data_IF_245993510223
#
_entry.id   IF_245993510223
#
_cell.length_a   1.000
_cell.length_b   1.000
_cell.length_c   1.000
_cell.angle_alpha   90.00
_cell.angle_beta   90.00
_cell.angle_gamma   90.00
#
_symmetry.space_group_name_H-M   'P 1'
#
loop_
_entity.id
_entity.type
_entity.pdbx_description
1 polymer ?
#
# COMPACT_ATOMS: atom_id res chain seq x y z
N UNK A 1 -26.77 -4.99 0.90
CA UNK A 1 -27.33 -5.03 2.38
C UNK A 1 -27.71 -4.41 2.94
N UNK A 2 -28.33 -3.94 3.66
CA UNK A 2 -28.15 -2.59 4.93
C UNK A 2 -28.29 -3.36 6.80
N UNK A 3 -28.20 -2.34 7.53
CA UNK A 3 -28.21 -2.94 8.81
C UNK A 3 -28.87 -1.74 9.10
N UNK A 4 -29.67 -1.82 10.67
CA UNK A 4 -30.69 -0.82 11.31
C UNK A 4 -29.39 0.00 12.02
N UNK A 5 -30.12 1.52 11.78
CA UNK A 5 -29.24 2.20 12.75
C UNK A 5 -30.73 3.72 12.99
N UNK A 6 -29.96 4.76 14.11
CA UNK A 6 -31.21 5.45 14.53
C UNK A 6 -31.55 6.39 13.25
N UNK A 7 -31.23 6.07 12.02
CA UNK A 7 -31.66 6.97 10.86
C UNK A 7 -32.72 6.31 9.93
N UNK A 8 -32.47 5.17 10.16
CA UNK A 8 -33.29 3.76 9.36
C UNK A 8 -32.13 2.63 8.97
N UNK A 9 -33.11 1.94 7.63
CA UNK A 9 -31.79 1.24 7.34
C UNK A 9 -30.86 1.80 6.14
N UNK A 10 -29.50 1.42 6.52
CA UNK A 10 -28.57 2.00 6.12
C UNK A 10 -27.65 0.66 5.62
N UNK A 11 -26.04 1.68 5.53
CA UNK A 11 -24.88 1.22 4.96
C UNK A 11 -23.86 2.68 5.80
N UNK A 12 -22.90 2.35 6.08
CA UNK A 12 -21.54 3.44 6.33
C UNK A 12 -21.26 4.16 4.98
N UNK A 13 -20.44 4.75 5.17
CA UNK A 13 -20.13 5.36 4.02
C UNK A 13 -18.34 5.41 4.23
N UNK A 14 -18.05 5.31 2.87
CA UNK A 14 -16.86 4.81 2.61
C UNK A 14 -15.57 5.49 4.06
N UNK A 15 -15.58 6.39 3.93
CA UNK A 15 -14.57 7.44 4.97
C UNK A 15 -15.13 7.10 6.44
N UNK A 16 -16.40 6.64 6.57
CA UNK A 16 -15.93 6.51 8.40
C UNK A 16 -15.88 5.15 8.58
N UNK A 17 -15.90 4.26 7.50
CA UNK A 17 -15.66 2.88 8.37
C UNK A 17 -13.96 2.95 8.21
N UNK A 18 -13.28 3.73 8.25
CA UNK A 18 -11.80 3.94 8.49
C UNK A 18 -11.27 4.28 9.75
N UNK A 19 -12.29 5.71 9.74
CA UNK A 19 -12.13 6.44 10.89
C UNK A 19 -12.72 6.14 12.15
N UNK A 20 -13.61 5.24 12.01
CA UNK A 20 -14.18 4.37 13.34
C UNK A 20 -13.41 3.17 13.73
N UNK A 21 -12.68 2.16 12.49
CA UNK A 21 -11.97 0.90 12.74
C UNK A 21 -10.76 1.45 13.40
N UNK A 22 -10.22 2.25 12.49
CA UNK A 22 -8.77 3.10 13.30
C UNK A 22 -9.04 3.11 14.90
N UNK A 23 -9.90 4.51 14.92
CA UNK A 23 -9.72 4.92 16.46
C UNK A 23 -10.37 3.92 17.08
N UNK A 24 -11.18 2.90 16.98
CA UNK A 24 -11.59 1.80 17.85
C UNK A 24 -10.63 0.93 18.08
N UNK A 25 -9.74 0.24 17.18
CA UNK A 25 -8.50 -0.87 17.29
C UNK A 25 -7.64 -0.19 18.16
N UNK A 26 -7.23 1.36 18.43
CA UNK A 26 -5.93 2.36 18.79
C UNK A 26 -6.81 2.25 20.55
N UNK A 27 -7.75 2.74 20.38
CA UNK A 27 -8.32 3.24 21.56
C UNK A 27 -8.39 2.26 22.59
N UNK A 28 -9.38 1.01 21.89
CA UNK A 28 -9.80 0.01 22.62
C UNK A 28 -8.96 -1.28 22.76
N UNK A 29 -7.80 -1.70 22.46
CA UNK A 29 -7.24 -2.86 22.16
C UNK A 29 -5.66 -1.97 22.74
N UNK A 30 -5.11 -1.35 22.01
CA UNK A 30 -3.71 -0.74 22.27
C UNK A 30 -3.60 0.51 23.31
N UNK A 31 -4.84 1.06 23.86
CA UNK A 31 -5.16 1.82 24.82
C UNK A 31 -4.26 3.50 24.60
N UNK A 32 -4.49 3.36 23.42
CA UNK A 32 -3.91 4.83 23.14
C UNK A 32 -4.91 5.78 23.31
N UNK A 33 -4.49 7.16 23.75
CA UNK A 33 -5.69 8.02 24.22
C UNK A 33 -6.33 8.26 22.89
N UNK A 34 -7.73 9.08 22.59
CA UNK A 34 -8.03 9.27 21.29
C UNK A 34 -7.75 8.80 19.88
N UNK A 35 -7.28 7.18 20.80
CA UNK A 35 -7.10 6.89 19.14
C UNK A 35 -6.58 7.23 18.10
N UNK A 36 -5.40 7.68 18.23
CA UNK A 36 -4.51 8.43 17.71
C UNK A 36 -3.32 7.29 16.86
N UNK A 37 -2.92 7.62 15.93
CA UNK A 37 -1.83 6.38 15.41
C UNK A 37 -0.79 7.74 15.16
N UNK A 38 0.34 6.95 14.84
CA UNK A 38 1.59 7.50 14.63
C UNK A 38 1.83 7.25 13.19
N UNK A 39 1.39 6.25 12.34
CA UNK A 39 1.52 6.35 10.60
C UNK A 39 -0.03 5.86 10.22
N UNK A 40 -0.76 6.58 9.44
CA UNK A 40 -1.50 6.07 8.46
C UNK A 40 -1.03 6.05 6.66
N UNK A 41 -1.92 5.40 6.14
CA UNK A 41 -0.86 4.87 4.70
C UNK A 41 -2.03 4.66 4.29
N UNK A 42 -1.59 4.53 2.52
CA UNK A 42 -3.12 4.28 1.20
C UNK A 42 -1.75 4.88 -0.35
N UNK A 43 -2.94 4.29 -1.07
CA UNK A 43 -2.59 5.35 -2.45
C UNK A 43 -2.84 6.83 -2.41
N UNK A 44 -1.74 7.40 -2.83
CA UNK A 44 -1.64 8.73 -3.11
C UNK A 44 -3.19 9.45 -3.45
N UNK A 45 -3.87 8.27 -4.60
CA UNK A 45 -5.29 8.92 -4.49
C UNK A 45 -6.51 8.74 -3.46
N UNK A 46 -5.27 7.98 -2.48
CA UNK A 46 -6.68 8.17 -1.19
C UNK A 46 -6.16 9.31 -0.30
N UNK A 47 -5.15 10.14 -0.56
CA UNK A 47 -5.27 11.52 0.40
C UNK A 47 -6.33 12.49 0.62
N UNK A 48 -6.72 12.69 -0.91
CA UNK A 48 -8.30 13.22 -0.90
C UNK A 48 -9.31 12.34 -1.92
N UNK A 49 -10.53 12.35 -1.62
CA UNK A 49 -11.03 13.05 -0.74
C UNK A 49 -10.80 12.11 0.76
N UNK A 50 -10.35 11.01 0.94
CA UNK A 50 -10.47 9.91 1.59
C UNK A 50 -9.86 10.03 2.82
N UNK A 51 -8.53 10.43 3.32
CA UNK A 51 -8.00 10.97 4.49
C UNK A 51 -8.45 11.93 4.99
N UNK A 52 -8.57 13.07 3.91
CA UNK A 52 -9.20 14.53 4.44
C UNK A 52 -10.18 13.86 5.05
N UNK A 53 -11.27 13.39 4.84
CA UNK A 53 -12.67 13.39 5.41
C UNK A 53 -12.49 12.62 6.74
N UNK A 54 -11.73 11.10 6.80
CA UNK A 54 -11.03 10.38 7.56
C UNK A 54 -10.83 11.23 8.74
N UNK A 55 -9.64 12.48 8.57
CA UNK A 55 -9.30 13.48 9.79
C UNK A 55 -10.17 14.38 10.07
N UNK A 56 -11.10 14.71 9.52
CA UNK A 56 -12.13 15.47 9.71
C UNK A 56 -13.47 15.00 10.99
N UNK A 57 -13.58 13.76 10.51
CA UNK A 57 -14.43 12.67 11.32
C UNK A 57 -13.55 12.72 12.65
N UNK A 58 -12.27 11.50 12.91
CA UNK A 58 -11.79 11.31 13.75
C UNK A 58 -11.26 12.70 14.72
N UNK A 59 -10.96 13.48 14.09
CA UNK A 59 -10.69 14.65 15.16
C UNK A 59 -11.32 15.36 15.79
N UNK A 60 -12.58 15.71 15.15
CA UNK A 60 -14.48 16.15 15.62
C UNK A 60 -14.57 15.54 16.82
N UNK A 61 -14.26 13.65 16.35
CA UNK A 61 -15.04 13.14 17.27
C UNK A 61 -14.40 12.51 18.39
N UNK A 62 -13.12 12.68 18.57
CA UNK A 62 -12.23 12.84 19.41
C UNK A 62 -11.94 13.72 20.28
N UNK A 63 -12.51 14.80 19.79
CA UNK A 63 -11.75 16.20 20.43
C UNK A 63 -10.33 16.21 20.71
N UNK A 64 -9.82 16.39 19.45
CA UNK A 64 -8.16 16.41 19.17
C UNK A 64 -7.61 16.77 17.40
N UNK A 65 -6.58 17.44 17.64
CA UNK A 65 -6.06 18.07 16.74
C UNK A 65 -4.92 17.72 15.90
N UNK A 66 -4.92 16.30 16.25
CA UNK A 66 -4.05 15.22 15.37
C UNK A 66 -4.23 14.32 15.86
N UNK A 67 -4.68 13.18 14.93
CA UNK A 67 -5.61 12.01 14.58
C UNK A 67 -4.40 11.19 14.61
N UNK A 68 -3.51 11.83 13.12
CA UNK A 68 -2.75 11.02 12.59
C UNK A 68 -1.20 11.73 12.74
N UNK A 69 0.01 11.70 12.86
CA UNK A 69 1.39 12.00 13.07
C UNK A 69 1.97 12.19 11.72
N UNK A 70 1.77 10.78 10.99
CA UNK A 70 3.05 11.00 10.33
C UNK A 70 1.55 10.32 8.63
N UNK A 71 1.51 10.97 7.62
CA UNK A 71 0.49 10.20 6.17
C UNK A 71 1.91 9.09 5.18
N UNK A 72 1.52 8.36 5.08
CA UNK A 72 2.55 7.56 4.18
C UNK A 72 1.74 7.38 3.09
N UNK A 73 1.98 7.98 1.69
CA UNK A 73 0.97 7.54 0.57
C UNK A 73 2.57 6.83 -0.93
N UNK A 74 1.93 6.12 -1.13
CA UNK A 74 2.11 5.15 -2.44
C UNK A 74 2.14 6.11 -3.49
N UNK A 75 2.78 6.50 -4.48
CA UNK A 75 2.73 6.49 -5.55
C UNK A 75 1.81 5.83 -6.79
N UNK A 76 1.29 6.31 -7.87
CA UNK A 76 0.76 5.85 -8.77
C UNK A 76 1.40 4.58 -9.91
N UNK A 77 0.62 3.10 -9.40
CA UNK A 77 1.24 2.83 -10.64
C UNK A 77 0.56 2.90 -11.81
N UNK A 78 1.57 2.78 -13.39
CA UNK A 78 1.01 3.07 -14.09
C UNK A 78 1.87 1.86 -15.62
N UNK A 79 0.59 1.79 -16.53
CA UNK A 79 1.25 1.17 -17.60
C UNK A 79 1.21 1.73 -18.87
N UNK A 80 2.27 1.82 -19.64
CA UNK A 80 2.52 2.50 -20.84
C UNK A 80 2.19 3.96 -20.37
N UNK A 81 2.42 4.57 -19.65
CA UNK A 81 2.56 5.74 -19.20
C UNK A 81 1.29 6.33 -18.64
N UNK A 82 0.24 5.35 -18.75
CA UNK A 82 -0.85 5.73 -18.39
C UNK A 82 -1.44 5.39 -16.89
N UNK A 83 -2.03 5.58 -15.89
CA UNK A 83 -2.60 5.49 -14.64
C UNK A 83 -3.20 4.31 -14.91
N UNK A 84 -2.99 3.05 -14.03
CA UNK A 84 -3.40 1.90 -14.34
C UNK A 84 -4.94 1.90 -13.72
N UNK A 85 -6.08 1.92 -13.70
CA UNK A 85 -7.47 2.06 -13.63
C UNK A 85 -8.42 0.94 -13.68
N UNK A 86 -9.67 0.39 -13.76
CA UNK A 86 -10.78 -0.40 -13.84
C UNK A 86 -11.31 0.27 -15.08
N UNK A 87 -11.41 1.63 -15.15
CA UNK A 87 -12.09 2.43 -16.07
C UNK A 87 -11.29 2.41 -17.15
N UNK A 88 -10.14 2.45 -17.13
CA UNK A 88 -9.27 2.56 -18.72
C UNK A 88 -8.96 1.40 -18.99
N UNK A 89 -9.96 0.25 -18.37
CA UNK A 89 -9.39 -1.46 -18.70
C UNK A 89 -7.91 -1.76 -19.30
N UNK A 90 -7.24 -0.60 -18.53
CA UNK A 90 -5.90 -1.31 -18.48
C UNK A 90 -5.08 -1.58 -17.80
N UNK A 91 -5.84 -2.92 -16.91
CA UNK A 91 -5.01 -3.06 -15.58
C UNK A 91 -4.93 -4.04 -15.70
N UNK A 92 -3.89 -4.23 -14.89
CA UNK A 92 -2.96 -6.28 -14.47
C UNK A 92 -3.13 -6.47 -12.85
N UNK A 93 -4.18 -7.49 -13.09
CA UNK A 93 -4.06 -8.64 -11.57
C UNK A 93 -2.79 -9.15 -11.52
N UNK A 94 -2.27 -9.13 -9.99
CA UNK A 94 -1.66 -9.87 -9.56
C UNK A 94 -1.89 -11.09 -10.27
N UNK A 95 -2.53 -11.86 -10.19
CA UNK A 95 -2.57 -13.38 -11.00
C UNK A 95 -2.09 -13.53 -12.11
N UNK A 96 -2.52 -12.45 -13.50
CA UNK A 96 -2.22 -12.14 -14.13
C UNK A 96 -0.47 -12.07 -14.49
N UNK A 97 -0.11 -11.11 -13.22
CA UNK A 97 1.42 -10.35 -13.57
C UNK A 97 2.17 -11.91 -13.11
N UNK A 98 1.85 -12.81 -11.54
CA UNK A 98 2.60 -14.49 -11.63
C UNK A 98 2.40 -14.87 -12.42
N UNK A 99 1.95 -14.98 -13.28
CA UNK A 99 1.48 -15.95 -14.71
C UNK A 99 2.93 -16.37 -15.45
N UNK A 100 3.44 -14.37 -15.68
CA UNK A 100 4.91 -13.99 -16.41
C UNK A 100 6.23 -14.62 -15.06
N UNK A 101 6.05 -13.61 -14.15
CA UNK A 101 6.90 -13.67 -13.36
C UNK A 101 6.80 -14.24 -11.68
N UNK A 102 7.93 -14.77 -11.42
CA UNK A 102 7.79 -14.85 -9.67
C UNK A 102 7.10 -13.91 -8.56
N UNK A 103 6.76 -14.54 -8.03
CA UNK A 103 6.15 -13.15 -6.64
C UNK A 103 7.85 -12.64 -6.31
N UNK A 104 8.85 -13.22 -6.17
CA UNK A 104 10.14 -12.60 -5.75
C UNK A 104 10.28 -11.01 -6.81
N UNK A 105 10.55 -12.07 -8.16
CA UNK A 105 11.04 -10.98 -9.15
C UNK A 105 9.35 -9.49 -9.18
N UNK A 106 8.26 -10.17 -9.10
CA UNK A 106 7.63 -8.90 -8.60
C UNK A 106 8.12 -7.95 -7.54
N UNK A 107 8.18 -8.20 -6.32
CA UNK A 107 8.72 -7.39 -5.36
C UNK A 107 9.45 -7.00 -5.41
N UNK A 108 10.87 -7.32 -6.41
CA UNK A 108 12.24 -6.46 -6.55
C UNK A 108 11.67 -5.83 -7.41
N UNK A 109 10.84 -5.53 -8.59
CA UNK A 109 10.29 -4.49 -9.57
C UNK A 109 10.27 -3.76 -8.76
N UNK A 110 9.06 -3.42 -7.76
CA UNK A 110 8.43 -2.69 -6.74
C UNK A 110 9.71 -2.32 -5.76
N UNK A 111 10.49 -3.02 -5.11
CA UNK A 111 12.11 -2.26 -4.34
C UNK A 111 12.63 -1.35 -5.27
N UNK A 112 12.79 -1.44 -5.93
CA UNK A 112 13.64 -1.00 -7.18
C UNK A 112 13.54 0.77 -7.37
N UNK A 113 11.79 0.92 -7.27
CA UNK A 113 11.43 1.97 -7.38
C UNK A 113 11.22 2.82 -6.11
N UNK A 114 11.05 4.15 -5.68
CA UNK A 114 10.64 4.83 -4.85
C UNK A 114 9.43 4.72 -4.50
N UNK A 115 9.02 4.68 -3.46
CA UNK A 115 7.52 4.27 -2.97
C UNK A 115 6.71 5.24 -3.29
N UNK A 116 7.16 6.54 -3.47
CA UNK A 116 6.27 7.89 -3.11
C UNK A 116 6.29 8.56 -4.65
N UNK A 117 6.62 7.92 -5.58
CA UNK A 117 6.93 8.22 -7.04
C UNK A 117 5.80 7.23 -7.82
N UNK A 118 5.72 7.52 -9.17
CA UNK A 118 5.17 6.66 -10.53
C UNK A 118 5.53 6.12 -10.25
N UNK A 119 5.00 4.71 -10.53
CA UNK A 119 5.83 3.47 -11.49
C UNK A 119 5.47 3.54 -12.68
N UNK A 120 6.55 2.43 -13.77
CA UNK A 120 5.68 2.32 -14.70
C UNK A 120 5.92 1.21 -14.90
N UNK A 121 5.09 -0.11 -14.72
CA UNK A 121 5.06 -1.23 -15.06
C UNK A 121 4.58 -1.62 -16.28
N UNK A 122 5.88 -2.76 -16.81
CA UNK A 122 5.93 -3.56 -18.17
C UNK A 122 7.23 -4.30 -18.20
N UNK A 123 7.26 -4.97 -19.65
CA UNK A 123 8.51 -5.68 -19.58
C UNK A 123 9.95 -5.04 -19.52
N UNK A 124 10.46 -3.94 -19.31
CA UNK A 124 11.25 -3.39 -19.16
C UNK A 124 11.83 -3.68 -17.72
N UNK A 125 10.50 -2.72 -16.95
CA UNK A 125 10.64 -2.87 -15.55
C UNK A 125 11.17 -4.00 -14.83
N UNK A 126 9.95 -5.09 -15.82
CA UNK A 126 10.41 -6.31 -15.32
C UNK A 126 12.01 -6.96 -15.45
N UNK A 127 12.17 -6.44 -16.25
CA UNK A 127 13.62 -7.08 -17.15
C UNK A 127 14.77 -7.00 -15.97
N UNK A 128 14.18 -5.52 -15.74
CA UNK A 128 15.48 -4.89 -14.33
C UNK A 128 15.47 -5.66 -13.55
N UNK A 129 14.40 -6.43 -13.36
CA UNK A 129 13.77 -7.23 -12.07
C UNK A 129 14.61 -8.24 -11.93
N UNK A 130 14.33 -9.17 -13.13
CA UNK A 130 15.06 -10.84 -13.80
C UNK A 130 16.27 -10.88 -13.16
N UNK A 131 17.19 -9.36 -14.16
CA UNK A 131 18.65 -9.48 -13.79
C UNK A 131 18.99 -9.18 -12.73
N UNK A 132 18.47 -7.72 -11.96
CA UNK A 132 18.65 -7.95 -10.32
C UNK A 132 18.74 -9.29 -9.44
N UNK A 133 17.66 -9.57 -9.43
CA UNK A 133 17.33 -11.32 -9.18
C UNK A 133 18.86 -12.34 -9.10
N UNK A 134 18.82 -12.31 -10.78
CA UNK A 134 20.09 -13.00 -10.98
C UNK A 134 21.41 -12.69 -10.68
N UNK A 135 21.91 -11.63 -10.13
CA UNK A 135 22.87 -10.82 -9.83
C UNK A 135 23.48 -10.99 -8.32
N UNK A 136 22.03 -11.14 -7.62
CA UNK A 136 21.93 -11.50 -6.16
C UNK A 136 22.64 -13.14 -6.00
N UNK A 137 21.80 -13.70 -6.97
CA UNK A 137 21.65 -15.07 -6.69
C UNK A 137 23.67 -15.59 -7.21
N UNK A 138 24.12 -15.13 -7.98
CA UNK A 138 25.35 -15.35 -8.35
C UNK A 138 26.00 -15.10 -7.35
N UNK A 139 26.22 -13.96 -6.85
CA UNK A 139 26.52 -12.90 -5.44
C UNK A 139 26.96 -14.48 -4.72
N UNK A 140 25.73 -15.18 -4.51
CA UNK A 140 25.46 -15.47 -3.18
C UNK A 140 25.98 -17.11 -3.40
N UNK A 141 26.18 -17.34 -4.79
CA UNK A 141 26.78 -19.11 -5.14
C UNK A 141 28.53 -18.90 -5.21
N UNK A 142 28.64 -17.72 -5.42
CA UNK A 142 30.00 -16.89 -5.24
C UNK A 142 30.80 -17.03 -4.05
N UNK A 143 30.08 -16.48 -3.01
CA UNK A 143 30.33 -16.13 -1.42
C UNK A 143 30.35 -17.56 -1.06
N UNK A 144 29.18 -18.74 -1.36
CA UNK A 144 29.21 -20.02 -0.83
C UNK A 144 30.69 -20.55 -1.65
N UNK A 145 30.93 -20.71 -2.76
CA UNK A 145 31.85 -21.38 -3.31
C UNK A 145 33.65 -20.78 -2.36
N UNK A 146 33.65 -19.63 -2.15
CA UNK A 146 34.44 -19.02 -1.56
C UNK A 146 34.92 -19.19 -0.05
N UNK A 147 34.22 -19.25 0.33
CA UNK A 147 33.63 -19.92 2.19
C UNK A 147 33.81 -21.44 2.26
N UNK A 148 33.82 -21.95 1.19
CA UNK A 148 34.23 -23.25 1.34
C UNK A 148 35.90 -24.00 0.93
N UNK A 149 36.41 -22.96 -0.10
CA UNK A 149 37.49 -22.77 -0.37
C UNK A 149 38.44 -22.85 0.63
N UNK A 150 38.12 -21.84 1.93
CA UNK A 150 38.87 -21.40 2.77
C UNK A 150 38.62 -21.97 4.01
N UNK A 151 37.44 -23.11 3.89
CA UNK A 151 37.37 -24.43 5.14
C UNK A 151 38.33 -25.58 4.89
#
# INVERSE_FOLDING_TARGET
PSWDSPWGGGRPGWHIECSVMASTIFRDFMGVEGGRMDIHSGGIDLKFPHHDNELAQSESCNECDQWVNYFVHSGHLHIKGFKMSKSLKNFISIRQALEQNTARQVRLCFLMHKYNAPMDYGDNTMQHAIVLEKTFVEFFHNVKAALRACA
#
